data_IF_985232337049
#
_entry.id   IF_985232337049
#
_cell.length_a   1.000
_cell.length_b   1.000
_cell.length_c   1.000
_cell.angle_alpha   90.00
_cell.angle_beta   90.00
_cell.angle_gamma   90.00
#
_symmetry.space_group_name_H-M   'P 1'
#
loop_
_entity.id
_entity.type
_entity.pdbx_description
1 polymer ?
#
# COMPACT_ATOMS: atom_id res chain seq x y z
N UNK A 1 14.39 12.32 -6.16
CA UNK A 1 13.31 11.76 -6.02
C UNK A 1 13.34 11.34 -4.24
N UNK A 2 12.82 11.39 -3.29
CA UNK A 2 13.22 11.12 -1.70
C UNK A 2 13.21 9.59 -1.73
N UNK A 3 14.31 9.21 -1.67
CA UNK A 3 14.76 7.83 -1.26
C UNK A 3 14.20 6.67 -0.17
N UNK A 4 13.29 6.29 0.15
CA UNK A 4 12.78 5.67 1.38
C UNK A 4 13.35 4.92 1.97
N UNK A 5 14.42 3.53 1.72
CA UNK A 5 15.11 2.82 2.29
C UNK A 5 16.22 3.06 2.31
N UNK A 6 16.79 4.17 1.59
CA UNK A 6 17.99 4.74 1.69
C UNK A 6 17.76 6.58 2.02
N UNK A 7 19.51 6.98 2.47
CA UNK A 7 19.43 8.50 3.21
C UNK A 7 19.60 9.28 1.72
N UNK A 8 19.82 10.36 2.19
CA UNK A 8 19.88 11.39 1.23
C UNK A 8 21.18 11.30 0.27
N UNK A 9 22.39 10.44 1.03
CA UNK A 9 23.64 10.04 0.10
C UNK A 9 24.04 8.90 -0.46
N UNK A 10 22.70 8.64 -0.85
CA UNK A 10 22.34 6.92 -1.09
C UNK A 10 22.88 5.56 -0.53
N UNK A 11 22.84 6.23 0.98
CA UNK A 11 23.34 4.70 2.04
C UNK A 11 22.08 4.04 2.60
N UNK A 12 22.05 3.08 2.65
CA UNK A 12 20.81 1.87 2.93
C UNK A 12 20.98 2.55 4.13
N UNK A 13 19.19 2.38 5.20
CA UNK A 13 19.03 2.34 6.63
C UNK A 13 19.20 1.19 7.40
N UNK A 14 20.32 0.99 7.90
CA UNK A 14 20.41 -0.35 9.14
C UNK A 14 18.91 -1.12 9.59
N UNK A 15 19.31 -2.54 9.87
CA UNK A 15 17.96 -3.29 10.12
C UNK A 15 17.68 -2.21 11.54
N UNK A 16 18.37 -1.81 12.29
CA UNK A 16 18.05 -1.23 13.17
C UNK A 16 17.17 -0.43 13.95
N UNK A 17 17.22 0.38 12.36
CA UNK A 17 17.00 1.30 11.96
C UNK A 17 15.49 1.44 11.38
N UNK A 18 15.46 0.08 10.52
CA UNK A 18 14.15 -0.01 9.69
C UNK A 18 13.13 -0.62 11.23
N UNK A 19 13.63 -1.74 12.04
CA UNK A 19 13.14 -2.12 13.23
C UNK A 19 12.62 -1.35 14.15
N UNK A 20 13.09 -0.39 14.66
CA UNK A 20 12.39 0.91 15.53
C UNK A 20 11.55 1.47 14.34
N UNK A 21 11.49 1.88 13.31
CA UNK A 21 10.35 2.41 12.89
C UNK A 21 8.88 1.40 12.89
N UNK A 22 9.40 0.49 12.13
CA UNK A 22 8.52 -0.84 12.87
C UNK A 22 7.70 -0.71 14.14
N UNK A 23 8.61 -0.80 14.95
CA UNK A 23 7.96 -0.74 16.37
C UNK A 23 7.30 0.41 16.84
N UNK A 24 7.92 1.48 16.48
CA UNK A 24 6.89 2.82 16.98
C UNK A 24 5.73 3.03 16.19
N UNK A 25 5.99 2.08 14.64
CA UNK A 25 4.15 2.83 14.04
C UNK A 25 3.01 2.09 15.29
N UNK A 26 1.76 3.37 14.58
CA UNK A 26 0.76 2.32 16.12
C UNK A 26 0.26 1.60 15.63
N UNK A 27 0.06 0.83 16.67
CA UNK A 27 -0.69 -0.22 17.03
C UNK A 27 -2.20 -0.54 16.24
N UNK A 28 -2.88 0.69 16.29
CA UNK A 28 -4.38 0.14 15.44
C UNK A 28 -4.05 -0.14 13.86
N UNK A 29 -3.04 0.63 13.41
CA UNK A 29 -2.71 0.60 12.00
C UNK A 29 -2.38 -0.92 11.75
N UNK A 30 -1.10 -1.38 12.21
CA UNK A 30 -0.75 -2.56 12.56
C UNK A 30 -1.64 -3.47 12.65
N UNK A 31 -2.95 -3.16 13.17
CA UNK A 31 -3.91 -4.20 13.56
C UNK A 31 -4.96 -4.31 12.25
N UNK A 32 -4.92 -3.23 11.93
CA UNK A 32 -6.18 -3.24 10.47
C UNK A 32 -5.40 -3.67 9.37
N UNK A 33 -3.30 -3.36 9.31
CA UNK A 33 -3.35 -4.09 8.27
C UNK A 33 -2.87 -5.68 8.04
N UNK A 34 -3.12 -5.91 9.48
CA UNK A 34 -2.81 -7.15 9.67
C UNK A 34 -4.09 -8.15 9.66
N UNK A 35 -5.47 -7.39 9.53
CA UNK A 35 -7.08 -7.82 9.09
C UNK A 35 -6.77 -7.89 7.77
N UNK A 36 -6.39 -6.78 7.08
CA UNK A 36 -6.49 -7.04 5.56
C UNK A 36 -5.96 -8.06 4.76
N UNK A 37 -4.49 -8.29 5.11
CA UNK A 37 -3.62 -9.37 5.12
C UNK A 37 -4.09 -10.72 5.15
N UNK A 38 -4.60 -10.76 6.35
CA UNK A 38 -5.71 -12.18 6.90
C UNK A 38 -6.74 -12.58 5.92
N UNK A 39 -7.60 -11.16 5.54
CA UNK A 39 -8.78 -11.85 5.09
C UNK A 39 -8.26 -11.94 3.87
N UNK A 40 -7.40 -11.18 2.85
CA UNK A 40 -7.25 -11.62 1.25
C UNK A 40 -6.47 -12.62 1.12
N UNK A 41 -5.62 -13.55 2.36
CA UNK A 41 -5.19 -14.91 2.53
C UNK A 41 -5.73 -15.58 1.64
N UNK A 42 -7.29 -16.21 0.92
CA UNK A 42 -8.04 -17.25 0.54
C UNK A 42 -8.66 -16.64 -0.56
N UNK A 43 -8.11 -15.17 -1.33
CA UNK A 43 -8.72 -14.61 -2.12
C UNK A 43 -9.32 -13.41 -1.97
N UNK A 44 -10.39 -12.78 -2.87
CA UNK A 44 -10.79 -11.70 -2.91
C UNK A 44 -12.08 -11.62 -3.60
N UNK A 45 -13.29 -11.81 -2.98
CA UNK A 45 -14.67 -11.17 -2.74
C UNK A 45 -15.16 -10.00 -2.76
N UNK A 46 -16.79 -10.03 -3.59
CA UNK A 46 -16.97 -8.54 -2.81
C UNK A 46 -16.92 -8.14 -1.15
N UNK A 47 -17.36 -9.24 -0.44
CA UNK A 47 -17.80 -9.71 0.79
C UNK A 47 -16.27 -8.68 1.62
N UNK A 48 -14.97 -9.66 0.96
CA UNK A 48 -13.75 -9.19 2.01
C UNK A 48 -13.39 -7.48 1.15
N UNK A 49 -13.81 -7.51 0.10
CA UNK A 49 -13.54 -6.12 -0.24
C UNK A 49 -13.96 -5.09 0.37
N UNK A 50 -14.98 -5.00 0.45
CA UNK A 50 -16.44 -4.05 1.35
C UNK A 50 -15.62 -4.53 2.90
N UNK A 51 -15.67 -5.22 3.55
CA UNK A 51 -15.14 -5.29 4.57
C UNK A 51 -13.23 -4.63 4.80
N UNK A 52 -12.66 -4.77 4.11
CA UNK A 52 -11.03 -4.37 4.01
C UNK A 52 -11.12 -3.06 3.43
N UNK A 53 -11.63 -2.47 2.79
CA UNK A 53 -12.24 -0.89 2.78
C UNK A 53 -12.40 -0.27 3.57
N UNK A 54 -13.73 -0.85 4.07
CA UNK A 54 -14.48 0.31 5.36
C UNK A 54 -13.63 0.30 6.56
N UNK A 55 -12.65 -0.70 6.74
CA UNK A 55 -11.83 -0.74 8.18
C UNK A 55 -10.73 -0.09 7.77
N UNK A 56 -9.90 -0.30 6.32
CA UNK A 56 -8.97 0.71 6.04
C UNK A 56 -9.36 2.17 5.87
N UNK A 57 -10.36 2.34 5.44
CA UNK A 57 -11.04 3.85 5.09
C UNK A 57 -10.88 4.72 6.47
N UNK A 58 -11.92 3.81 7.71
CA UNK A 58 -11.98 4.22 9.03
C UNK A 58 -10.86 4.49 9.80
N UNK A 59 -9.52 3.67 9.98
CA UNK A 59 -8.50 4.02 10.33
C UNK A 59 -7.53 4.75 9.79
N UNK A 60 -7.84 5.03 8.33
CA UNK A 60 -7.65 6.53 7.99
C UNK A 60 -7.92 7.89 8.19
N UNK A 61 -9.31 7.77 8.77
CA UNK A 61 -10.15 8.76 8.67
C UNK A 61 -11.10 9.36 7.61
N UNK A 62 -10.71 8.46 6.80
CA UNK A 62 -11.43 8.66 5.60
C UNK A 62 -13.02 8.96 5.66
N UNK A 63 -13.26 8.13 6.52
CA UNK A 63 -15.22 7.86 6.71
C UNK A 63 -15.88 9.07 7.63
N UNK A 64 -15.11 10.02 7.57
CA UNK A 64 -15.42 11.42 8.24
C UNK A 64 -16.40 12.35 7.73
N UNK A 65 -15.78 12.56 6.46
CA UNK A 65 -15.77 13.80 5.33
C UNK A 65 -15.18 12.81 4.16
N UNK A 66 -15.68 13.67 2.96
CA UNK A 66 -15.16 13.25 1.68
C UNK A 66 -15.94 12.07 1.40
N UNK A 67 -15.52 11.17 0.17
CA UNK A 67 -16.27 10.72 -0.93
C UNK A 67 -16.94 9.77 0.01
N UNK A 68 -15.83 9.02 1.30
CA UNK A 68 -16.43 7.92 2.05
C UNK A 68 -16.81 8.31 3.01
N UNK A 69 -17.71 9.20 3.26
CA UNK A 69 -18.07 9.71 4.43
C UNK A 69 -19.71 8.44 4.74
N UNK A 70 -19.47 8.29 6.08
CA UNK A 70 -20.02 7.39 6.33
C UNK A 70 -20.07 5.94 6.34
N UNK A 71 -19.28 5.17 5.70
CA UNK A 71 -18.56 3.91 5.21
C UNK A 71 -18.67 3.18 6.20
N UNK A 72 -19.03 1.92 6.52
CA UNK A 72 -19.04 1.54 7.74
C UNK A 72 -19.45 0.08 7.45
N UNK A 73 -18.42 -0.81 7.54
CA UNK A 73 -19.03 -2.93 8.01
C UNK A 73 -19.24 -2.88 9.29
N UNK A 74 -20.31 -3.36 9.41
CA UNK A 74 -20.69 -3.69 10.65
C UNK A 74 -21.78 -5.14 10.86
N UNK A 75 -22.08 -6.07 11.62
CA UNK A 75 -22.93 -6.97 11.50
C UNK A 75 -22.95 -7.71 10.04
N UNK A 76 -21.92 -8.09 9.22
CA UNK A 76 -21.72 -8.81 8.35
C UNK A 76 -22.47 -7.74 7.46
N UNK A 77 -22.69 -6.60 7.86
CA UNK A 77 -23.09 -5.46 6.08
C UNK A 77 -22.19 -4.61 5.75
N UNK A 78 -22.07 -3.97 4.83
CA UNK A 78 -21.73 -2.94 4.58
C UNK A 78 -22.65 -1.62 4.15
N UNK A 79 -22.75 -0.78 5.17
CA UNK A 79 -23.07 0.93 5.08
C UNK A 79 -22.73 1.26 4.36
N UNK A 80 -22.77 1.90 3.08
CA UNK A 80 -22.58 2.50 2.26
C UNK A 80 -23.12 3.76 1.42
N UNK A 81 -23.26 4.27 2.22
CA UNK A 81 -24.65 5.22 1.75
C UNK A 81 -24.11 6.56 -0.16
N UNK A 82 -23.30 6.60 0.27
CA UNK A 82 -23.15 7.29 -1.14
C UNK A 82 -23.04 6.21 -2.36
N UNK A 83 -22.64 4.74 -2.24
CA UNK A 83 -22.59 3.62 -3.34
C UNK A 83 -21.12 3.75 -3.60
N UNK A 84 -20.23 4.62 -2.62
CA UNK A 84 -19.06 4.19 -3.31
C UNK A 84 -18.14 3.16 -3.74
N UNK A 85 -18.31 2.78 -2.08
CA UNK A 85 -17.48 0.97 -2.36
C UNK A 85 -18.36 0.11 -2.69
N UNK A 86 -19.48 -0.02 -3.43
CA UNK A 86 -20.01 -0.73 -4.36
C UNK A 86 -19.51 -0.33 -5.85
N UNK A 87 -19.75 1.00 -5.50
CA UNK A 87 -19.29 1.54 -7.56
C UNK A 87 -17.58 1.17 -7.59
N UNK A 88 -17.17 1.17 -6.59
CA UNK A 88 -15.53 0.90 -6.41
C UNK A 88 -14.95 -0.83 -7.17
N UNK A 89 -16.13 -1.85 -5.84
CA UNK A 89 -15.77 -3.13 -6.43
C UNK A 89 -16.44 -3.46 -7.63
N UNK A 90 -18.00 -2.64 -8.09
CA UNK A 90 -18.23 -3.04 -9.58
C UNK A 90 -17.44 -3.10 -10.78
N UNK A 91 -16.32 -2.04 -10.81
CA UNK A 91 -15.64 -1.18 -11.81
C UNK A 91 -14.26 -2.08 -11.66
N UNK A 92 -14.05 -2.68 -10.69
CA UNK A 92 -12.77 -2.77 -10.56
C UNK A 92 -12.17 -4.53 -10.27
N UNK A 93 -13.29 -4.80 -9.74
CA UNK A 93 -13.03 -6.78 -9.34
C UNK A 93 -12.64 -7.28 -10.48
N UNK A 94 -13.16 -7.31 -11.57
CA UNK A 94 -12.25 -7.94 -12.61
C UNK A 94 -10.61 -7.67 -12.67
N UNK A 95 -10.20 -6.57 -12.89
CA UNK A 95 -9.07 -6.68 -12.95
C UNK A 95 -8.35 -6.98 -11.36
N UNK A 96 -9.61 -6.73 -10.47
CA UNK A 96 -8.59 -7.11 -8.75
C UNK A 96 -8.33 -8.85 -8.86
N UNK A 97 -9.54 -9.56 -9.67
CA UNK A 97 -9.27 -11.41 -9.75
C UNK A 97 -8.26 -11.34 -10.47
N UNK A 98 -8.66 -11.18 -11.71
CA UNK A 98 -7.19 -11.08 -12.97
C UNK A 98 -5.90 -11.35 -12.29
N UNK A 99 -5.36 -10.07 -11.32
CA UNK A 99 -4.56 -9.80 -10.90
C UNK A 99 -3.72 -11.16 -9.83
N UNK A 100 -5.07 -11.29 -9.05
CA UNK A 100 -4.70 -12.15 -7.93
C UNK A 100 -4.77 -13.46 -8.37
N UNK A 101 -5.68 -13.86 -9.53
CA UNK A 101 -5.26 -15.38 -9.88
C UNK A 101 -3.61 -15.24 -10.60
N UNK A 102 -3.64 -14.83 -11.16
CA UNK A 102 -1.89 -14.35 -12.12
C UNK A 102 -1.02 -14.72 -10.64
N UNK A 103 -1.09 -13.72 -9.64
CA UNK A 103 -0.21 -13.99 -8.64
C UNK A 103 -0.18 -15.61 -8.03
N UNK A 104 -1.44 -15.98 -8.13
CA UNK A 104 -1.68 -17.53 -7.66
C UNK A 104 -1.11 -18.48 -8.58
N UNK A 105 -0.86 -18.08 -9.61
CA UNK A 105 -0.80 -19.14 -10.64
C UNK A 105 0.69 -19.02 -10.71
N UNK A 106 2.00 -17.86 -10.70
CA UNK A 106 3.09 -17.11 -10.74
C UNK A 106 3.84 -18.05 -9.42
N UNK A 107 2.91 -18.58 -8.28
CA UNK A 107 3.30 -19.12 -6.88
C UNK A 107 4.30 -18.64 -6.74
N UNK A 108 5.30 -17.82 -6.36
CA UNK A 108 6.49 -17.28 -5.88
C UNK A 108 6.68 -17.22 -4.14
N UNK A 109 6.59 -18.41 -3.59
CA UNK A 109 6.81 -18.48 -2.16
C UNK A 109 6.32 -17.84 -1.16
N UNK A 110 6.74 -16.89 -0.11
CA UNK A 110 5.78 -16.28 0.29
C UNK A 110 5.17 -15.14 -0.21
N UNK A 111 3.96 -15.46 0.22
CA UNK A 111 2.88 -14.42 -0.48
C UNK A 111 3.19 -12.84 0.21
N UNK A 112 3.81 -12.63 1.24
CA UNK A 112 4.72 -11.30 1.84
C UNK A 112 5.42 -10.67 0.43
N UNK A 113 5.97 -11.60 0.11
CA UNK A 113 7.51 -11.08 -0.73
C UNK A 113 7.42 -11.40 -2.26
N UNK A 114 5.77 -11.48 -2.54
CA UNK A 114 5.87 -12.37 -4.18
C UNK A 114 6.16 -10.75 -4.76
N UNK A 115 6.07 -9.41 -4.31
CA UNK A 115 6.55 -8.10 -5.25
C UNK A 115 7.98 -8.71 -6.01
N UNK A 116 8.85 -8.79 -4.85
CA UNK A 116 10.44 -8.83 -5.25
C UNK A 116 10.96 -10.00 -5.76
N UNK A 117 10.36 -11.23 -5.45
CA UNK A 117 10.24 -12.36 -6.51
C UNK A 117 9.76 -12.78 -7.39
N UNK A 118 9.02 -12.37 -7.92
CA UNK A 118 8.99 -11.86 -9.91
C UNK A 118 9.82 -11.54 -10.61
N UNK A 119 9.79 -12.77 -11.64
CA UNK A 119 10.30 -12.07 -12.51
C UNK A 119 10.18 -10.36 -13.26
N UNK A 120 11.13 -10.04 -13.44
CA UNK A 120 11.44 -8.41 -14.59
C UNK A 120 9.95 -8.83 -15.39
N UNK A 121 9.50 -9.14 -16.32
CA UNK A 121 8.57 -9.49 -16.86
C UNK A 121 7.05 -9.52 -16.17
N UNK A 122 7.16 -10.32 -14.91
CA UNK A 122 5.52 -10.63 -14.56
C UNK A 122 5.50 -9.42 -13.60
N UNK A 123 6.73 -9.07 -13.27
CA UNK A 123 6.32 -7.91 -12.37
C UNK A 123 6.15 -6.27 -12.98
N UNK A 124 6.45 -6.03 -14.18
CA UNK A 124 5.77 -5.27 -15.18
C UNK A 124 4.31 -5.70 -15.50
N UNK A 125 3.84 -6.43 -15.56
CA UNK A 125 2.75 -6.75 -16.18
C UNK A 125 1.84 -6.49 -14.89
N UNK A 126 2.21 -7.06 -13.79
CA UNK A 126 1.36 -6.38 -12.31
C UNK A 126 1.49 -5.26 -12.34
N UNK A 127 2.05 -4.58 -12.20
CA UNK A 127 2.59 -3.17 -12.31
C UNK A 127 1.69 -2.09 -13.36
N UNK A 128 1.70 -2.89 -14.35
CA UNK A 128 0.64 -2.28 -15.42
C UNK A 128 -1.05 -2.66 -15.20
N UNK A 129 -1.34 -3.50 -14.79
CA UNK A 129 -2.44 -4.07 -14.35
C UNK A 129 -3.12 -3.45 -12.88
N UNK A 130 -2.32 -2.99 -11.99
CA UNK A 130 -2.42 -1.83 -10.93
C UNK A 130 -2.50 -0.90 -11.14
N UNK A 131 -1.76 -0.12 -12.44
CA UNK A 131 -2.34 1.10 -12.78
C UNK A 131 -3.93 1.39 -13.71
N UNK A 132 -3.83 0.05 -14.14
CA UNK A 132 -5.17 0.61 -14.51
C UNK A 132 -6.20 -0.20 -13.90
N UNK A 133 -6.19 -0.66 -13.22
CA UNK A 133 -6.81 -0.85 -11.56
C UNK A 133 -7.30 0.68 -10.87
N UNK A 134 -5.55 0.97 -10.76
CA UNK A 134 -5.92 2.36 -10.11
C UNK A 134 -6.43 3.45 -10.79
N UNK A 135 -6.52 3.71 -12.07
CA UNK A 135 -7.38 4.60 -12.90
C UNK A 135 -8.60 4.67 -13.12
N UNK A 136 -9.04 3.37 -12.93
CA UNK A 136 -10.67 3.40 -12.97
C UNK A 136 -11.55 3.43 -11.62
N UNK A 137 -10.03 3.64 -10.11
CA UNK A 137 -10.83 4.42 -9.18
C UNK A 137 -10.98 5.65 -8.70
N UNK A 138 -9.98 6.05 -9.67
CA UNK A 138 -10.09 7.38 -9.44
C UNK A 138 -11.43 7.94 -9.59
N UNK A 139 -12.47 7.77 -10.52
CA UNK A 139 -13.89 9.01 -10.42
C UNK A 139 -14.80 8.55 -9.49
N UNK A 140 -14.66 7.68 -8.92
CA UNK A 140 -15.34 7.22 -7.38
C UNK A 140 -14.52 7.81 -5.63
N UNK A 141 -13.31 8.18 -6.12
CA UNK A 141 -12.10 8.29 -4.96
C UNK A 141 -12.27 9.85 -4.97
N UNK A 142 -12.12 11.02 -6.80
CA UNK A 142 -12.43 12.30 -6.35
C UNK A 142 -13.32 12.94 -5.63
N UNK A 143 -13.14 14.35 -5.61
CA UNK A 143 -13.84 15.01 -4.72
C UNK A 143 -13.88 16.62 -5.42
N UNK A 144 -14.29 17.58 -5.14
CA UNK A 144 -13.83 19.19 -5.56
C UNK A 144 -12.59 19.72 -4.29
N UNK A 145 -12.18 18.76 -3.88
CA UNK A 145 -11.20 19.29 -2.50
C UNK A 145 -9.88 17.53 -3.12
N UNK A 146 -10.13 16.88 -3.58
CA UNK A 146 -9.26 15.58 -3.78
C UNK A 146 -8.76 14.58 -5.23
N UNK A 147 -8.06 14.54 -5.63
CA UNK A 147 -7.84 13.97 -6.88
C UNK A 147 -7.73 12.51 -6.98
N UNK A 148 -8.44 12.02 -5.34
CA UNK A 148 -8.62 10.75 -5.46
C UNK A 148 -7.88 9.58 -5.09
N UNK A 149 -6.30 9.95 -5.70
CA UNK A 149 -5.00 9.29 -5.24
C UNK A 149 -5.35 8.38 -4.39
N UNK A 150 -5.43 9.08 -3.15
CA UNK A 150 -5.07 8.43 -1.64
C UNK A 150 -5.94 7.65 -1.88
N UNK A 151 -7.70 7.65 -1.98
CA UNK A 151 -8.55 6.78 -2.24
C UNK A 151 -7.69 5.43 -2.78
N UNK A 152 -7.84 5.50 -3.92
CA UNK A 152 -7.39 4.35 -4.70
C UNK A 152 -6.41 3.59 -4.28
N UNK A 153 -5.29 4.23 -3.77
CA UNK A 153 -4.19 3.27 -3.56
C UNK A 153 -4.50 2.65 -2.38
N UNK A 154 -5.50 3.28 -1.32
CA UNK A 154 -5.62 2.73 -0.48
C UNK A 154 -6.82 1.34 -0.42
N UNK A 155 -7.60 1.46 -1.72
CA UNK A 155 -8.75 0.69 -1.87
C UNK A 155 -7.63 -0.56 -2.41
N UNK A 156 -6.59 -0.35 -3.42
CA UNK A 156 -5.49 -1.42 -3.57
C UNK A 156 -4.88 -2.12 -2.94
N UNK A 157 -4.58 -1.38 -1.83
CA UNK A 157 -3.90 -2.05 -0.68
C UNK A 157 -4.78 -3.01 0.58
N UNK A 158 -6.09 -2.46 0.64
CA UNK A 158 -7.01 -2.86 0.88
C UNK A 158 -7.42 -4.88 0.59
N UNK A 159 -7.24 -5.25 -0.84
CA UNK A 159 -7.41 -6.20 -1.57
C UNK A 159 -5.47 -7.09 -1.83
N UNK A 160 -4.93 -6.19 -2.55
CA UNK A 160 -3.42 -6.87 -2.73
C UNK A 160 -2.31 -5.95 -1.93
N UNK A 161 -2.48 -6.47 -0.96
CA UNK A 161 -1.38 -5.85 0.00
C UNK A 161 -0.07 -6.41 -0.02
N UNK A 162 0.04 -7.41 -0.81
CA UNK A 162 1.35 -7.92 -1.16
C UNK A 162 1.93 -7.21 -2.26
N UNK A 163 1.60 -6.47 -3.04
CA UNK A 163 1.90 -5.61 -4.32
C UNK A 163 1.53 -4.27 -4.40
N UNK A 164 0.68 -4.16 -3.42
CA UNK A 164 -0.24 -2.35 -3.75
C UNK A 164 0.77 -1.70 -2.44
N UNK A 165 0.97 -0.08 -2.59
CA UNK A 165 1.28 0.75 -1.60
C UNK A 165 0.03 1.47 -0.96
N UNK A 166 -0.13 1.69 -0.16
CA UNK A 166 -1.61 2.70 0.98
C UNK A 166 -0.79 4.19 0.85
N UNK A 167 -1.21 4.60 -0.44
CA UNK A 167 0.35 6.09 -0.14
C UNK A 167 -0.65 7.50 0.03
N UNK A 168 -0.52 8.11 1.30
CA UNK A 168 -1.01 9.53 1.48
C UNK A 168 -0.46 10.83 0.77
N UNK A 169 -1.32 11.75 1.24
CA UNK A 169 -1.13 13.08 0.21
C UNK A 169 0.39 13.94 0.17
N UNK A 170 1.29 13.47 1.89
CA UNK A 170 2.43 13.99 1.80
C UNK A 170 3.55 13.16 1.24
N UNK A 171 3.35 11.54 1.04
CA UNK A 171 4.09 10.36 0.35
C UNK A 171 4.27 10.97 -1.50
N UNK A 172 2.62 11.31 -1.73
CA UNK A 172 2.81 11.61 -3.18
C UNK A 172 3.76 12.62 -3.22
N UNK A 173 3.67 14.42 -2.75
CA UNK A 173 4.12 15.17 -2.82
C UNK A 173 5.21 15.18 -2.22
N UNK A 174 5.93 14.82 -1.30
CA UNK A 174 7.32 14.93 -1.15
C UNK A 174 8.48 13.43 -1.00
N UNK A 175 7.61 12.49 -1.33
CA UNK A 175 8.65 11.05 -1.41
C UNK A 175 8.41 10.75 -2.74
N UNK A 176 7.16 10.17 -3.36
CA UNK A 176 7.49 10.02 -4.58
C UNK A 176 7.36 10.97 -5.90
N UNK A 177 6.61 12.08 -5.57
CA UNK A 177 6.94 13.50 -6.28
C UNK A 177 6.49 12.83 -7.81
N UNK A 178 5.25 11.84 -8.12
CA UNK A 178 4.86 11.59 -9.40
C UNK A 178 2.90 11.19 -9.18
N UNK A 179 2.33 11.17 -9.82
CA UNK A 179 1.26 10.65 -10.00
C UNK A 179 0.80 9.18 -10.54
N UNK A 180 1.36 9.10 -11.83
CA UNK A 180 1.93 7.61 -11.78
C UNK A 180 1.71 6.66 -11.12
N UNK A 181 0.88 5.53 -10.67
CA UNK A 181 0.95 4.66 -9.00
C UNK A 181 1.86 3.44 -9.86
N UNK A 182 2.29 2.98 -11.27
CA UNK A 182 2.83 2.69 -11.51
C UNK A 182 4.43 2.75 -11.11
N UNK A 183 4.87 4.13 -11.05
CA UNK A 183 6.48 4.64 -10.96
C UNK A 183 6.41 4.28 -9.09
N UNK A 184 5.21 4.51 -8.57
CA UNK A 184 5.40 4.02 -7.02
C UNK A 184 5.80 2.74 -6.75
N UNK A 185 4.95 1.94 -7.64
CA UNK A 185 5.23 0.35 -7.50
C UNK A 185 6.60 0.11 -7.61
N UNK A 186 6.52 0.69 -8.93
CA UNK A 186 8.38 -0.35 -9.74
C UNK A 186 9.57 0.36 -8.56
N UNK A 187 9.29 1.81 -8.27
CA UNK A 187 10.30 2.33 -7.51
C UNK A 187 10.48 1.48 -5.97
N UNK A 188 8.83 1.15 -5.55
CA UNK A 188 9.08 0.29 -4.00
C UNK A 188 9.84 -1.18 -4.30
N UNK A 189 9.50 -1.56 -5.40
CA UNK A 189 10.17 -3.03 -5.93
C UNK A 189 11.88 -2.82 -6.09
N UNK A 190 11.88 -1.38 -6.57
CA UNK A 190 13.99 -1.72 -6.88
C UNK A 190 14.50 -0.99 -5.75
N UNK A 191 13.61 -0.21 -4.83
CA UNK A 191 14.34 0.30 -3.48
C UNK A 191 14.69 -0.89 -2.24
N UNK A 192 13.65 -1.85 -2.98
CA UNK A 192 13.45 -2.75 -1.22
C UNK A 192 14.81 -4.09 -2.49
N UNK A 193 14.73 -4.39 -3.49
CA UNK A 193 16.08 -4.90 -4.17
C UNK A 193 17.35 -4.25 -3.99
N UNK A 194 17.29 -3.18 -4.26
CA UNK A 194 18.46 -2.53 -3.70
C UNK A 194 19.17 -2.47 -2.28
N UNK A 195 17.80 -2.07 -1.67
CA UNK A 195 18.32 -2.44 0.15
C UNK A 195 18.83 -4.04 0.41
N UNK A 196 18.18 -4.64 -0.03
CA UNK A 196 17.86 -6.13 0.57
C UNK A 196 20.22 -6.85 -0.58
N UNK A 197 19.96 -6.09 -1.05
CA UNK A 197 21.23 -6.19 -2.30
C UNK A 197 22.83 -5.46 -1.11
N UNK A 198 22.62 -4.67 -0.71
CA UNK A 198 23.25 -3.97 0.12
C UNK A 198 23.36 -3.99 1.33
N UNK A 199 22.56 -4.43 2.21
CA UNK A 199 22.52 -4.97 3.14
C UNK A 199 22.75 -6.73 3.79
N UNK A 200 22.19 -7.44 2.84
CA UNK A 200 22.52 -8.55 2.75
C UNK A 200 21.85 -9.71 3.35
N UNK A 201 20.09 -9.03 4.01
CA UNK A 201 19.31 -9.53 4.48
C UNK A 201 17.88 -9.14 4.23
N UNK A 202 17.14 -9.99 4.02
CA UNK A 202 15.20 -9.65 3.75
C UNK A 202 15.11 -8.44 4.60
N UNK A 203 14.33 -7.48 4.13
CA UNK A 203 13.81 -6.75 4.89
C UNK A 203 12.53 -6.73 5.30
N UNK A 204 11.52 -7.81 4.90
CA UNK A 204 10.81 -8.42 5.94
C UNK A 204 11.41 -9.40 7.15
N UNK A 205 12.64 -9.58 7.66
CA UNK A 205 13.42 -9.77 8.78
C UNK A 205 13.37 -9.25 9.41
N UNK A 206 12.90 -7.70 9.30
CA UNK A 206 13.10 -6.51 10.41
C UNK A 206 11.81 -6.21 11.28
N UNK A 207 10.65 -7.32 10.44
CA UNK A 207 9.72 -7.33 10.87
C UNK A 207 8.91 -8.48 11.81
N UNK A 208 9.03 -8.09 13.13
CA UNK A 208 8.48 -9.62 14.44
C UNK A 208 7.34 -9.95 13.63
N UNK A 209 6.04 -9.14 12.92
CA UNK A 209 4.92 -9.54 12.81
C UNK A 209 5.16 -10.71 11.73
N UNK A 210 4.21 -12.13 12.10
CA UNK A 210 3.99 -13.09 11.07
C UNK A 210 3.18 -12.76 10.09
N UNK A 211 3.50 -13.10 8.88
CA UNK A 211 2.66 -12.78 7.14
C UNK A 211 2.60 -11.17 6.92
N UNK A 212 3.64 -10.08 7.59
CA UNK A 212 3.73 -8.84 7.03
C UNK A 212 4.11 -9.07 5.35
N UNK A 213 3.71 -8.19 4.76
CA UNK A 213 4.00 -7.76 3.18
C UNK A 213 4.68 -6.81 3.04
N UNK A 214 5.69 -7.18 1.58
CA UNK A 214 6.77 -6.10 1.65
C UNK A 214 6.25 -4.30 1.51
N UNK A 215 5.20 -4.48 0.89
CA UNK A 215 4.77 -2.97 0.68
C UNK A 215 4.01 -2.61 2.38
N UNK A 216 3.66 -3.09 3.62
CA UNK A 216 3.08 -2.70 4.43
C UNK A 216 4.33 -2.08 5.03
N UNK A 217 5.44 -3.00 5.08
CA UNK A 217 6.94 -2.81 5.76
C UNK A 217 7.47 -1.63 5.23
N UNK A 218 7.17 -1.29 3.72
CA UNK A 218 8.01 -0.37 2.80
C UNK A 218 6.69 1.02 3.28
N UNK A 219 5.52 1.33 3.43
CA UNK A 219 5.20 1.99 3.85
C UNK A 219 5.59 2.57 5.12
N UNK A 220 5.58 1.82 6.22
CA UNK A 220 6.17 2.30 7.45
C UNK A 220 7.72 3.41 7.12
N UNK A 221 8.26 2.62 6.27
CA UNK A 221 9.59 3.83 6.06
C UNK A 221 9.39 4.84 5.08
N UNK A 222 8.25 5.23 4.55
CA UNK A 222 7.56 6.16 3.36
C UNK A 222 7.10 6.90 4.33
N UNK A 223 6.42 6.47 5.49
CA UNK A 223 5.70 7.67 6.13
C UNK A 223 6.86 8.00 7.28
N UNK A 224 7.74 7.34 7.56
CA UNK A 224 8.94 8.44 8.61
C UNK A 224 9.85 9.19 7.68
N UNK A 225 10.04 8.73 6.02
CA UNK A 225 10.26 10.04 5.11
C UNK A 225 9.84 10.55 4.58
N UNK A 226 8.44 11.10 4.85
CA UNK A 226 7.38 12.18 4.87
C UNK A 226 7.50 13.28 5.71
N UNK A 227 7.60 12.49 6.77
CA UNK A 227 8.02 13.15 8.02
C UNK A 227 8.72 14.09 8.99
N UNK A 228 10.06 13.23 7.87
CA UNK A 228 11.85 13.49 8.37
C UNK A 228 11.50 15.42 7.72
N UNK A 229 11.04 16.44 8.44
CA UNK A 229 11.72 17.60 8.55
C UNK A 229 13.42 17.18 9.12
N UNK A 230 14.35 16.97 8.19
CA UNK A 230 15.97 16.90 8.97
C UNK A 230 16.31 18.00 8.33
N UNK A 231 16.23 18.89 8.88
CA UNK A 231 17.49 19.91 9.08
C UNK A 231 18.24 20.83 7.40
N UNK A 232 17.00 21.35 7.11
CA UNK A 232 17.03 22.38 6.09
C UNK A 232 17.37 23.66 6.81
N UNK A 233 17.85 23.90 7.87
CA UNK A 233 18.13 25.13 8.75
C UNK A 233 18.87 24.69 9.99
N UNK A 234 20.45 25.03 10.09
CA UNK A 234 21.46 24.88 10.73
C UNK A 234 22.32 24.78 10.42
N UNK A 235 22.70 25.48 9.32
CA UNK A 235 23.84 26.05 8.45
C UNK A 235 23.11 27.52 8.46
N UNK A 236 23.63 28.55 8.84
CA UNK A 236 24.78 29.54 9.35
C UNK A 236 24.80 30.14 11.14
#
# INVERSE_FOLDING_TARGET
>A
MRVVLHNNHGIPHDTKHVKRCIAKFGESYKKTVQEVIRNTADGVNKRVFCENVSKLMANFKMTRSGPFKGVKYSDGALKDPNGIVTSCWENTHQNLIQIRSFLDEKGTGKRGRVLVELTNSDRNYVVSKLWIAFKKLLPFCMSDTTWGLVGASKILFSVLPEIALPVDNAQWKKVFKTIDYSDVISTMAAEIDEWERQVGVPIDSCDPLPHSTLPSIYNVMAMEARSSKRLETKEI
#
